data_IF_533774219906
#
_entry.id   IF_533774219906
#
_cell.length_a   1.000
_cell.length_b   1.000
_cell.length_c   1.000
_cell.angle_alpha   90.00
_cell.angle_beta   90.00
_cell.angle_gamma   90.00
#
_symmetry.space_group_name_H-M   'P 1'
#
loop_
_entity.id
_entity.type
_entity.pdbx_description
1 polymer ?
#
# COMPACT_ATOMS: atom_id res chain seq x y z
N UNK A 1 -28.08 -35.81 -43.62
CA UNK A 1 -28.34 -34.42 -43.80
C UNK A 1 -29.16 -34.16 -42.54
N UNK A 2 -29.35 -33.47 -41.43
CA UNK A 2 -28.28 -32.58 -41.44
C UNK A 2 -28.29 -32.23 -39.98
N UNK A 3 -26.71 -31.64 -39.34
CA UNK A 3 -26.56 -31.59 -38.04
C UNK A 3 -26.93 -30.14 -37.68
N UNK A 4 -27.05 -29.79 -36.31
CA UNK A 4 -26.72 -28.68 -35.49
C UNK A 4 -27.36 -27.56 -34.69
N UNK A 5 -28.67 -27.97 -34.17
CA UNK A 5 -29.95 -27.37 -33.58
C UNK A 5 -29.80 -27.81 -31.76
N UNK A 6 -28.94 -28.34 -31.66
CA UNK A 6 -27.98 -28.67 -29.66
C UNK A 6 -26.99 -27.69 -28.85
N UNK A 7 -27.33 -26.76 -29.39
CA UNK A 7 -26.30 -25.91 -28.75
C UNK A 7 -27.20 -24.52 -28.07
N UNK A 8 -28.42 -25.01 -27.47
CA UNK A 8 -29.33 -23.96 -26.47
C UNK A 8 -30.59 -25.13 -25.60
N UNK A 9 -30.10 -25.32 -24.19
CA UNK A 9 -30.97 -25.91 -23.56
C UNK A 9 -30.45 -27.01 -22.59
N UNK A 10 -29.35 -26.87 -21.96
CA UNK A 10 -29.41 -27.45 -20.42
C UNK A 10 -28.98 -26.00 -19.76
N UNK A 11 -29.91 -25.70 -18.66
CA UNK A 11 -29.76 -25.67 -17.78
C UNK A 11 -28.72 -25.61 -16.69
N UNK A 12 -28.53 -24.24 -16.25
CA UNK A 12 -29.25 -23.91 -14.41
C UNK A 12 -29.06 -25.14 -13.74
N UNK A 13 -28.00 -24.82 -12.31
CA UNK A 13 -27.77 -25.64 -10.89
C UNK A 13 -26.60 -26.96 -11.61
N UNK A 14 -25.35 -26.80 -11.59
CA UNK A 14 -25.09 -26.60 -10.32
C UNK A 14 -23.59 -26.19 -9.88
N UNK A 15 -23.35 -25.00 -9.42
CA UNK A 15 -22.02 -25.15 -8.44
C UNK A 15 -22.25 -23.84 -7.56
N UNK A 16 -23.26 -23.91 -6.74
CA UNK A 16 -23.49 -23.58 -5.14
C UNK A 16 -22.99 -24.01 -4.57
N UNK A 17 -21.51 -24.31 -4.60
CA UNK A 17 -20.34 -24.58 -3.53
C UNK A 17 -19.65 -22.68 -3.72
N UNK A 18 -19.48 -22.36 -2.56
CA UNK A 18 -18.99 -21.21 -2.31
C UNK A 18 -17.32 -21.37 -2.43
N UNK A 19 -16.54 -20.78 -2.76
CA UNK A 19 -15.25 -20.05 -2.30
C UNK A 19 -15.13 -19.14 -3.22
N UNK A 20 -15.54 -17.77 -3.37
CA UNK A 20 -14.69 -16.58 -3.69
C UNK A 20 -13.75 -16.31 -3.01
N UNK A 21 -12.70 -16.68 -3.11
CA UNK A 21 -10.84 -16.94 -2.80
C UNK A 21 -10.74 -15.88 -3.53
N UNK A 22 -11.15 -14.24 -3.51
CA UNK A 22 -10.46 -13.35 -4.04
C UNK A 22 -9.41 -13.11 -2.59
N UNK A 23 -8.33 -13.70 -2.61
CA UNK A 23 -6.95 -13.08 -2.32
C UNK A 23 -6.56 -11.72 -3.12
N UNK A 24 -7.19 -10.85 -2.46
CA UNK A 24 -6.38 -9.13 -2.50
C UNK A 24 -5.26 -9.35 -1.95
N UNK A 25 -4.24 -10.07 -2.78
CA UNK A 25 -2.97 -9.76 -2.80
C UNK A 25 -2.91 -8.32 -4.01
N UNK A 26 -3.20 -7.15 -2.98
CA UNK A 26 -2.35 -5.85 -3.32
C UNK A 26 -1.60 -6.23 -3.42
N UNK A 27 -0.95 -6.14 -4.65
CA UNK A 27 0.43 -5.48 -4.85
C UNK A 27 1.37 -4.52 -4.32
N UNK A 28 1.80 -5.00 -3.15
CA UNK A 28 2.75 -3.99 -1.92
C UNK A 28 3.82 -4.94 -2.46
N UNK A 29 4.88 -3.64 -3.17
CA UNK A 29 5.89 -3.88 -4.01
C UNK A 29 7.11 -4.92 -2.56
N UNK A 30 7.39 -5.70 -2.54
CA UNK A 30 8.37 -6.00 -1.54
C UNK A 30 9.39 -5.66 -1.26
N UNK A 31 9.51 -4.00 -0.89
CA UNK A 31 10.53 -3.58 -0.63
C UNK A 31 12.33 -4.37 -0.34
N UNK A 32 12.21 -5.58 0.36
CA UNK A 32 12.95 -6.25 0.88
C UNK A 32 13.78 -7.03 -0.68
N UNK A 33 12.61 -7.48 -1.76
CA UNK A 33 13.33 -8.07 -2.99
C UNK A 33 13.79 -7.37 -3.85
N UNK A 34 13.13 -6.07 -4.21
CA UNK A 34 13.13 -5.25 -5.55
C UNK A 34 13.30 -3.76 -5.11
N UNK A 35 13.57 -2.73 -5.73
CA UNK A 35 13.54 -1.94 -5.61
C UNK A 35 15.35 -0.89 -5.73
N UNK A 36 15.51 0.35 -4.83
CA UNK A 36 16.64 0.79 -4.62
C UNK A 36 17.57 0.79 -3.35
N UNK A 37 16.39 0.13 -2.70
CA UNK A 37 17.56 -0.41 -1.24
C UNK A 37 17.50 -2.12 -0.69
N UNK A 38 16.83 -2.53 -2.30
CA UNK A 38 16.68 -4.31 -1.91
C UNK A 38 18.06 -4.76 -1.13
N UNK A 39 19.31 -4.17 -1.72
CA UNK A 39 20.54 -5.13 -1.08
C UNK A 39 20.57 -4.44 0.46
N UNK A 40 20.27 -3.11 0.94
CA UNK A 40 20.49 -2.93 2.20
C UNK A 40 19.40 -3.51 2.88
N UNK A 41 18.53 -3.92 2.11
CA UNK A 41 17.77 -5.08 3.66
C UNK A 41 18.11 -6.30 4.17
N UNK A 42 18.60 -7.19 2.77
CA UNK A 42 19.38 -8.20 2.95
C UNK A 42 20.88 -8.09 3.78
N UNK A 43 21.72 -7.07 3.42
CA UNK A 43 22.37 -6.46 4.23
C UNK A 43 23.06 -6.01 5.70
N UNK A 44 22.02 -5.32 6.48
CA UNK A 44 21.48 -4.70 7.31
C UNK A 44 20.25 -5.54 7.85
N UNK A 45 18.97 -5.56 7.29
CA UNK A 45 18.02 -5.86 7.88
C UNK A 45 17.46 -7.13 7.39
N UNK A 46 18.17 -8.44 7.02
CA UNK A 46 17.96 -9.83 7.06
C UNK A 46 17.50 -10.72 8.01
N UNK A 47 17.71 -10.16 9.24
CA UNK A 47 16.97 -10.82 10.78
C UNK A 47 15.49 -9.89 11.35
N UNK A 48 15.39 -8.89 10.81
CA UNK A 48 14.51 -7.88 10.92
C UNK A 48 12.66 -8.76 10.40
N UNK A 49 11.89 -9.36 11.01
CA UNK A 49 10.79 -9.67 10.85
C UNK A 49 9.90 -8.38 9.82
N UNK A 50 9.04 -8.88 9.06
CA UNK A 50 8.19 -7.80 8.28
C UNK A 50 6.75 -7.76 9.75
N UNK A 51 6.72 -6.17 8.64
CA UNK A 51 5.41 -5.97 9.28
C UNK A 51 5.44 -4.63 10.04
N UNK A 52 4.71 -3.99 10.60
CA UNK A 52 5.01 -2.89 12.08
C UNK A 52 6.05 -1.70 11.90
N UNK A 53 6.51 -1.56 10.24
CA UNK A 53 6.82 -0.91 10.13
C UNK A 53 8.68 -0.97 10.53
N UNK A 54 9.04 -2.06 11.48
CA UNK A 54 10.50 -2.85 11.56
C UNK A 54 11.04 -2.89 10.82
N UNK A 55 11.22 -3.09 9.30
CA UNK A 55 12.16 -2.57 8.31
C UNK A 55 12.65 -1.29 7.86
N UNK A 56 11.50 -0.24 8.08
CA UNK A 56 11.91 1.10 7.66
C UNK A 56 12.59 1.56 8.79
N UNK A 57 12.18 1.19 10.23
CA UNK A 57 13.04 1.51 11.53
C UNK A 57 14.72 0.72 11.01
N UNK A 58 14.73 -0.31 10.68
CA UNK A 58 16.15 -0.84 10.65
C UNK A 58 16.98 -0.13 9.89
N UNK A 59 15.99 0.70 8.86
CA UNK A 59 16.79 1.62 7.50
C UNK A 59 17.00 2.78 8.23
N UNK A 60 16.50 3.29 8.74
CA UNK A 60 16.68 4.28 9.74
C UNK A 60 17.78 4.39 10.77
N UNK A 61 18.36 3.54 10.69
CA UNK A 61 19.06 3.29 11.70
C UNK A 61 20.36 3.08 10.93
N UNK A 62 20.17 2.17 10.22
CA UNK A 62 21.07 2.02 9.10
C UNK A 62 21.61 3.38 7.99
N UNK A 63 20.80 4.53 8.08
CA UNK A 63 21.15 5.46 7.17
C UNK A 63 22.06 5.91 6.19
N UNK A 64 22.76 5.83 7.18
CA UNK A 64 24.43 6.83 7.03
C UNK A 64 25.21 5.38 6.14
N UNK A 65 24.82 4.50 6.22
CA UNK A 65 25.45 3.47 5.92
C UNK A 65 24.62 3.12 4.48
N UNK A 66 23.57 3.18 4.02
CA UNK A 66 23.25 2.90 3.20
C UNK A 66 23.44 3.62 1.53
N UNK A 67 23.49 2.67 0.22
CA UNK A 67 23.91 3.78 -0.55
C UNK A 67 23.25 5.08 -0.66
N UNK A 68 23.62 5.76 -2.04
CA UNK A 68 23.04 6.69 -2.36
C UNK A 68 21.72 7.04 -2.73
N UNK A 69 21.38 5.89 -3.44
CA UNK A 69 20.07 5.34 -4.53
C UNK A 69 18.94 5.27 -3.17
N UNK A 70 19.53 4.57 -2.18
CA UNK A 70 18.49 3.66 -1.83
C UNK A 70 18.24 4.74 -0.18
N UNK A 71 19.52 5.87 0.19
CA UNK A 71 18.93 6.91 0.88
C UNK A 71 18.01 8.16 0.03
N UNK A 72 18.36 8.14 -1.05
CA UNK A 72 17.34 9.27 -1.95
C UNK A 72 16.12 8.46 -1.92
N UNK A 73 15.86 7.26 -1.76
CA UNK A 73 14.45 6.93 -2.00
C UNK A 73 13.63 7.14 -0.50
N UNK A 74 14.49 6.48 0.44
CA UNK A 74 14.14 6.73 1.56
C UNK A 74 13.60 8.19 2.13
N UNK A 75 14.02 9.20 1.67
CA UNK A 75 14.13 10.92 1.43
C UNK A 75 13.21 10.87 0.82
N UNK A 76 12.86 10.41 -0.08
CA UNK A 76 11.75 10.95 -1.22
C UNK A 76 10.35 10.18 -0.44
N UNK A 77 10.37 9.28 -0.17
CA UNK A 77 9.34 8.07 0.51
C UNK A 77 8.56 9.13 2.07
N UNK A 78 9.54 10.16 2.32
CA UNK A 78 9.69 10.33 3.73
C UNK A 78 8.77 11.74 3.42
N UNK A 79 9.30 12.58 2.76
CA UNK A 79 8.64 13.63 1.86
C UNK A 79 7.37 13.95 1.68
N UNK A 80 7.24 12.69 0.70
CA UNK A 80 5.94 12.19 0.43
C UNK A 80 4.92 11.86 1.82
N UNK A 81 5.12 11.25 2.54
CA UNK A 81 4.53 11.04 4.05
C UNK A 81 4.23 11.89 4.64
N UNK A 82 5.27 13.30 5.11
CA UNK A 82 5.15 14.57 5.86
C UNK A 82 4.25 15.41 4.99
N UNK A 83 4.36 14.85 3.80
CA UNK A 83 3.16 15.92 2.77
C UNK A 83 1.30 15.61 2.73
N UNK A 84 1.47 14.16 3.18
CA UNK A 84 0.34 13.42 3.09
C UNK A 84 -0.33 14.40 4.95
N UNK A 85 0.50 13.72 5.72
CA UNK A 85 0.19 14.50 7.29
C UNK A 85 0.07 15.74 7.52
N UNK A 86 0.83 16.43 6.56
CA UNK A 86 0.41 17.92 6.93
C UNK A 86 -1.10 18.47 6.36
N UNK A 87 -1.24 17.78 5.19
CA UNK A 87 -2.80 18.14 4.39
C UNK A 87 -3.72 17.55 4.89
N UNK A 88 -3.56 16.20 5.68
CA UNK A 88 -4.64 15.51 6.10
C UNK A 88 -5.03 15.44 8.04
N UNK A 89 -3.74 16.61 8.47
CA UNK A 89 -4.06 16.61 9.81
C UNK A 89 -5.34 17.13 10.50
N UNK A 90 -5.89 18.25 9.90
CA UNK A 90 -7.53 18.73 10.46
C UNK A 90 -8.32 17.34 10.23
N UNK A 91 -8.16 16.95 9.07
CA UNK A 91 -9.30 16.00 8.62
C UNK A 91 -8.65 14.52 9.99
N UNK A 92 -7.55 13.89 10.02
CA UNK A 92 -7.30 13.15 11.20
C UNK A 92 -7.58 13.61 12.87
N UNK A 93 -7.74 15.25 13.04
CA UNK A 93 -7.91 15.46 14.25
C UNK A 93 -9.36 15.03 13.97
N UNK A 94 -10.45 15.70 13.01
CA UNK A 94 -11.43 15.22 12.99
C UNK A 94 -12.35 13.85 13.03
N UNK A 95 -11.72 13.08 12.32
CA UNK A 95 -12.13 11.62 11.75
C UNK A 95 -11.94 10.29 12.57
N UNK A 96 -10.70 10.47 13.16
CA UNK A 96 -9.70 9.91 13.20
C UNK A 96 -8.75 9.84 14.56
N UNK A 97 -9.28 10.30 15.40
CA UNK A 97 -8.81 10.65 17.03
C UNK A 97 -8.31 9.55 17.92
N UNK A 98 -7.43 9.70 17.78
CA UNK A 98 -6.87 8.50 18.99
C UNK A 98 -5.78 7.29 18.57
N UNK A 99 -6.26 7.42 16.99
CA UNK A 99 -5.30 6.64 16.09
C UNK A 99 -4.07 6.79 15.70
N UNK A 100 -2.71 6.37 16.34
CA UNK A 100 -1.37 6.71 15.98
C UNK A 100 -0.92 6.65 14.00
N UNK A 101 -0.11 7.85 13.95
CA UNK A 101 0.33 8.12 12.24
C UNK A 101 1.33 6.86 12.47
N UNK A 102 1.79 5.79 13.26
CA UNK A 102 2.46 4.75 12.78
C UNK A 102 2.20 3.91 11.81
N UNK A 103 2.74 3.15 11.01
CA UNK A 103 2.35 2.14 9.80
C UNK A 103 0.79 2.81 9.09
N UNK A 104 1.12 3.89 9.26
CA UNK A 104 -0.08 4.27 8.16
C UNK A 104 -1.39 4.08 8.53
N UNK A 105 -1.62 4.22 10.06
CA UNK A 105 -2.92 3.29 10.65
C UNK A 105 -3.95 4.69 10.73
N UNK A 106 -3.23 5.90 10.86
CA UNK A 106 -4.26 7.36 10.21
C UNK A 106 -4.47 7.31 9.28
N UNK A 107 -4.03 6.86 7.99
CA UNK A 107 -3.94 7.14 6.51
C UNK A 107 -5.30 5.87 6.20
N UNK A 108 -5.19 4.40 7.25
CA UNK A 108 -6.13 3.94 7.03
C UNK A 108 -7.58 4.16 7.14
N UNK A 109 -7.15 4.42 8.08
CA UNK A 109 -8.52 5.06 8.91
C UNK A 109 -9.16 6.37 8.00
N UNK A 110 -8.49 7.30 7.34
CA UNK A 110 -8.92 8.81 6.27
C UNK A 110 -9.23 7.79 5.12
N UNK A 111 -8.63 6.81 4.49
CA UNK A 111 -9.24 6.31 3.45
C UNK A 111 -10.40 5.64 3.13
N UNK A 112 -11.21 5.05 4.52
CA UNK A 112 -12.61 5.00 4.58
C UNK A 112 -13.09 6.01 4.56
N UNK A 113 -13.13 7.59 4.38
CA UNK A 113 -13.76 8.74 4.94
C UNK A 113 -13.38 9.57 3.62
N UNK A 114 -12.67 9.02 3.04
CA UNK A 114 -12.50 10.05 1.24
C UNK A 114 -13.52 10.49 0.95
N UNK A 115 -14.61 10.68 0.87
CA UNK A 115 -15.81 11.68 0.29
C UNK A 115 -15.97 12.94 1.74
N UNK A 116 -15.29 13.03 2.86
CA UNK A 116 -15.74 13.50 4.07
C UNK A 116 -13.74 14.66 4.05
N UNK A 117 -13.26 14.11 3.59
CA UNK A 117 -12.01 14.63 3.46
C UNK A 117 -12.18 16.27 2.70
N UNK A 118 -11.13 16.77 3.34
CA UNK A 118 -11.00 18.49 3.09
C UNK A 118 -10.02 18.08 1.78
N UNK A 119 -10.31 19.64 0.53
CA UNK A 119 -9.26 19.22 -0.46
C UNK A 119 -7.83 18.94 -0.67
N UNK A 120 -7.45 19.67 0.48
CA UNK A 120 -5.90 19.18 0.88
C UNK A 120 -5.57 18.08 0.83
N UNK A 121 -6.31 17.25 1.33
CA UNK A 121 -5.92 15.82 1.88
C UNK A 121 -6.49 14.64 1.16
N UNK A 122 -7.60 14.79 0.50
CA UNK A 122 -8.09 14.23 -0.87
C UNK A 122 -7.14 14.53 -2.07
N UNK A 123 -6.90 15.55 -2.30
CA UNK A 123 -5.58 16.03 -2.95
C UNK A 123 -3.92 14.80 -3.29
N UNK A 124 -3.92 14.34 -1.83
CA UNK A 124 -3.12 13.43 -1.32
C UNK A 124 -3.00 12.02 -1.61
N UNK A 125 -4.79 11.53 -1.19
CA UNK A 125 -4.82 10.65 -1.94
C UNK A 125 -5.33 10.03 -3.34
N UNK A 126 -5.57 11.50 -3.81
CA UNK A 126 -5.43 11.29 -5.43
C UNK A 126 -4.02 10.85 -5.64
N UNK A 127 -3.04 11.60 -5.64
CA UNK A 127 -1.28 11.67 -6.01
C UNK A 127 -0.91 10.45 -5.52
N UNK A 128 -1.27 9.69 -4.27
CA UNK A 128 -0.64 8.66 -3.41
C UNK A 128 -1.49 7.51 -4.83
N UNK A 129 -2.83 7.75 -4.94
CA UNK A 129 -3.60 6.40 -6.21
C UNK A 129 -2.24 6.54 -7.29
N UNK A 130 -2.37 7.74 -7.91
CA UNK A 130 -1.81 8.12 -9.25
C UNK A 130 -0.07 7.96 -9.73
N UNK A 131 0.21 7.33 -8.38
CA UNK A 131 1.98 7.34 -8.08
C UNK A 131 2.18 6.47 -8.12
N UNK A 132 2.91 6.12 -9.91
CA UNK A 132 3.03 4.88 -10.16
C UNK A 132 5.01 4.15 -9.22
N UNK A 133 5.23 5.14 -8.77
CA UNK A 133 6.51 4.68 -7.66
C UNK A 133 6.37 3.94 -6.42
N UNK A 134 4.78 3.78 -6.51
CA UNK A 134 4.11 3.49 -4.92
C UNK A 134 3.50 2.25 -5.09
N UNK A 135 3.35 1.78 -6.42
CA UNK A 135 3.21 0.38 -7.21
C UNK A 135 3.87 0.20 -8.05
N UNK A 136 5.24 0.66 -7.73
CA UNK A 136 6.56 0.28 -8.84
C UNK A 136 7.10 -0.67 -7.82
#
# INVERSE_FOLDING_TARGET
MSIRSILVTTAIAIFATGVVAEARAQGQKDWRKEGPCSEEVKNFCARVEPGEARIADCMADNFRRLRPSCRGAITAARNKFDRMVDACKGDAEKFCKGIPYREGRVLSCLKGRQSDLGPACATQFKRAGSDPAIFQ
#
